data_IF_147529486172
#
_entry.id   IF_147529486172
#
_cell.length_a   1.000
_cell.length_b   1.000
_cell.length_c   1.000
_cell.angle_alpha   90.00
_cell.angle_beta   90.00
_cell.angle_gamma   90.00
#
_symmetry.space_group_name_H-M   'P 1'
#
loop_
_entity.id
_entity.type
_entity.pdbx_description
1 polymer ?
#
# COMPACT_ATOMS: atom_id res chain seq x y z
N UNK A 1 5.42 23.10 32.95
CA UNK A 1 5.09 23.32 32.14
C UNK A 1 3.11 22.89 32.56
N UNK A 2 2.54 23.95 32.08
CA UNK A 2 0.77 23.94 32.00
C UNK A 2 0.12 23.99 30.50
N UNK A 3 0.27 22.48 29.96
CA UNK A 3 -0.06 22.37 28.45
C UNK A 3 -1.30 22.54 28.80
N UNK A 4 -2.53 23.36 28.23
CA UNK A 4 -3.77 23.25 28.09
C UNK A 4 -3.95 22.71 26.64
N UNK A 5 -5.11 21.31 26.73
CA UNK A 5 -5.36 20.58 25.76
C UNK A 5 -5.89 21.58 24.44
N UNK A 6 -5.80 21.61 22.81
CA UNK A 6 -6.49 22.09 22.06
C UNK A 6 -8.31 21.89 22.48
N UNK A 7 -8.85 22.98 22.07
CA UNK A 7 -10.76 22.78 22.12
C UNK A 7 -11.23 22.19 21.11
N UNK A 8 -10.46 21.99 20.04
CA UNK A 8 -10.55 21.08 19.27
C UNK A 8 -9.71 19.69 19.06
N UNK A 9 -10.12 18.59 18.60
CA UNK A 9 -8.63 16.98 18.29
C UNK A 9 -8.37 17.97 17.41
N UNK A 10 -6.70 17.86 17.12
CA UNK A 10 -5.99 17.72 16.19
C UNK A 10 -5.83 16.36 15.69
N UNK A 11 -6.50 16.06 14.55
CA UNK A 11 -5.52 14.64 13.59
C UNK A 11 -4.28 14.55 12.88
N UNK A 12 -3.39 13.83 13.44
CA UNK A 12 -2.36 13.78 13.00
C UNK A 12 -1.78 13.77 11.30
N UNK A 13 -3.52 12.86 11.01
CA UNK A 13 -3.25 12.64 9.55
C UNK A 13 -4.73 11.74 8.98
N UNK A 14 -5.78 13.02 8.86
CA UNK A 14 -7.05 12.28 8.37
C UNK A 14 -6.91 12.10 7.06
N UNK A 15 -8.02 11.13 6.25
CA UNK A 15 -8.16 11.08 4.99
C UNK A 15 -8.73 12.48 4.45
N UNK A 16 -8.14 12.79 3.09
CA UNK A 16 -8.60 13.84 2.34
C UNK A 16 -9.49 12.80 1.22
N UNK A 17 -10.40 13.00 1.18
CA UNK A 17 -11.08 13.22 -0.15
C UNK A 17 -11.46 14.04 -1.50
N UNK A 18 -11.04 14.11 -2.49
CA UNK A 18 -11.49 14.67 -3.28
C UNK A 18 -12.54 14.19 -4.19
N UNK A 19 -13.00 15.05 -5.06
CA UNK A 19 -14.27 15.07 -5.70
C UNK A 19 -14.42 13.58 -7.28
N UNK A 20 -12.92 13.04 -7.19
CA UNK A 20 -13.05 12.00 -8.22
C UNK A 20 -12.91 10.28 -7.68
N UNK A 21 -12.60 10.33 -6.72
CA UNK A 21 -12.79 9.31 -5.84
C UNK A 21 -14.26 8.53 -5.94
N UNK A 22 -14.87 9.28 -5.48
CA UNK A 22 -16.37 9.21 -5.32
C UNK A 22 -16.44 7.94 -6.93
N UNK A 23 -16.65 8.92 -7.79
CA UNK A 23 -16.35 8.50 -9.05
C UNK A 23 -15.86 7.41 -9.85
N UNK A 24 -14.77 7.32 -9.32
CA UNK A 24 -14.04 5.45 -9.60
C UNK A 24 -14.86 4.31 -9.14
N UNK A 25 -15.20 4.73 -7.74
CA UNK A 25 -16.01 3.92 -6.90
C UNK A 25 -17.49 3.35 -7.65
N UNK A 26 -17.84 4.38 -7.53
CA UNK A 26 -19.13 4.75 -8.48
C UNK A 26 -19.49 4.03 -9.99
N UNK A 27 -18.41 4.16 -10.82
CA UNK A 27 -17.66 3.63 -12.02
C UNK A 27 -17.41 1.97 -11.85
N UNK A 28 -16.64 1.30 -10.87
CA UNK A 28 -16.32 0.77 -10.21
C UNK A 28 -18.02 -0.93 -10.04
N UNK A 29 -18.86 0.22 -9.58
CA UNK A 29 -19.93 -0.48 -8.79
C UNK A 29 -21.14 -0.77 -10.48
N UNK A 30 -21.23 0.37 -11.08
CA UNK A 30 -22.03 0.57 -12.13
C UNK A 30 -21.52 -0.81 -13.09
N UNK A 31 -20.03 -0.71 -13.33
CA UNK A 31 -19.58 -2.14 -14.33
C UNK A 31 -19.87 -3.41 -13.98
N UNK A 32 -19.78 -3.49 -12.81
CA UNK A 32 -19.75 -4.92 -11.75
C UNK A 32 -18.33 -5.39 -11.74
N UNK A 33 -17.19 -4.81 -11.26
CA UNK A 33 -16.07 -4.43 -11.58
C UNK A 33 -15.48 -4.51 -9.98
N UNK A 34 -16.07 -5.04 -8.89
CA UNK A 34 -15.97 -4.58 -7.69
C UNK A 34 -14.97 -5.54 -6.95
N UNK A 35 -14.01 -6.28 -7.66
CA UNK A 35 -12.93 -7.62 -7.01
C UNK A 35 -12.01 -7.78 -7.45
N UNK A 36 -11.15 -8.46 -7.35
CA UNK A 36 -9.30 -8.21 -7.74
C UNK A 36 -9.08 -8.13 -9.23
N UNK A 37 -10.01 -7.36 -10.19
CA UNK A 37 -10.15 -7.17 -11.31
C UNK A 37 -10.99 -5.77 -11.63
N UNK A 38 -10.60 -4.82 -12.78
CA UNK A 38 -11.20 -3.79 -13.06
C UNK A 38 -9.74 -2.97 -13.58
N UNK A 39 -10.50 -1.67 -14.68
CA UNK A 39 -9.95 -0.65 -15.32
C UNK A 39 -9.37 0.11 -13.81
N UNK A 40 -9.56 0.64 -12.90
CA UNK A 40 -9.00 0.76 -12.33
C UNK A 40 -7.82 0.57 -11.53
N UNK A 41 -7.62 -1.00 -11.55
CA UNK A 41 -6.44 -1.62 -10.84
C UNK A 41 -5.00 -1.80 -12.23
N UNK A 42 -5.61 -1.78 -13.46
CA UNK A 42 -5.20 -1.42 -14.52
C UNK A 42 -4.40 -0.18 -14.58
N UNK A 43 -5.37 0.79 -14.47
CA UNK A 43 -5.13 1.65 -14.48
C UNK A 43 -3.97 2.58 -13.73
N UNK A 44 -3.86 2.44 -12.48
CA UNK A 44 -2.80 2.52 -11.37
C UNK A 44 -1.32 1.81 -11.24
N UNK A 45 -1.54 0.62 -12.22
CA UNK A 45 -0.76 -0.23 -12.41
C UNK A 45 0.14 0.96 -13.75
N UNK A 46 -0.77 1.17 -14.64
CA UNK A 46 0.42 1.57 -15.71
C UNK A 46 0.43 3.05 -14.85
N UNK A 47 -0.15 3.76 -14.40
CA UNK A 47 0.23 5.18 -13.75
C UNK A 47 1.62 5.32 -12.93
N UNK A 48 1.67 4.57 -12.26
CA UNK A 48 2.58 4.07 -11.16
C UNK A 48 3.63 3.35 -11.99
N UNK A 49 4.02 2.41 -13.06
CA UNK A 49 5.00 2.61 -13.81
C UNK A 49 5.63 3.56 -14.42
N UNK A 50 4.44 4.00 -14.98
CA UNK A 50 5.05 5.55 -15.78
C UNK A 50 5.78 6.70 -14.66
N UNK A 51 4.91 6.90 -13.77
CA UNK A 51 5.15 7.77 -12.47
C UNK A 51 6.82 7.35 -12.20
N UNK A 52 7.51 6.10 -11.76
CA UNK A 52 8.33 5.81 -11.43
C UNK A 52 9.30 5.41 -12.16
N UNK A 53 8.79 5.40 -13.46
CA UNK A 53 10.32 4.90 -14.47
C UNK A 53 10.77 3.06 -14.75
N UNK A 54 9.82 2.49 -14.29
CA UNK A 54 10.01 0.71 -14.32
C UNK A 54 8.77 0.02 -15.10
N UNK A 55 9.55 -1.14 -15.90
CA UNK A 55 8.51 -1.55 -16.75
C UNK A 55 7.00 -1.98 -16.01
N UNK A 56 7.21 -2.70 -15.35
CA UNK A 56 6.44 -3.14 -14.38
C UNK A 56 5.84 -2.92 -12.64
N UNK A 57 4.36 -2.61 -12.57
CA UNK A 57 3.78 -2.35 -11.26
C UNK A 57 2.68 -3.44 -11.18
N UNK A 58 2.51 -3.88 -9.77
CA UNK A 58 1.52 -4.91 -9.40
C UNK A 58 0.76 -3.74 -8.12
N UNK A 59 0.04 -4.04 -8.32
CA UNK A 59 -0.99 -4.11 -7.43
C UNK A 59 -1.52 -4.99 -6.05
N UNK A 60 -1.39 -4.60 -4.80
CA UNK A 60 -1.34 -5.35 -4.21
C UNK A 60 -2.80 -4.52 -2.83
N UNK A 61 -3.25 -5.61 -2.10
CA UNK A 61 -4.05 -5.16 -1.16
C UNK A 61 -3.84 -4.11 -0.17
N UNK A 62 -2.09 -4.68 0.27
CA UNK A 62 -1.36 -3.54 0.84
C UNK A 62 -0.08 -3.06 0.90
N UNK A 63 0.65 -2.41 1.65
CA UNK A 63 2.21 -2.44 1.59
C UNK A 63 2.97 -3.96 2.15
N UNK A 64 1.86 -4.48 3.44
CA UNK A 64 3.10 -5.56 3.95
C UNK A 64 2.57 -7.08 3.05
N UNK A 65 1.86 -6.98 2.06
CA UNK A 65 1.67 -8.19 1.52
C UNK A 65 2.70 -7.39 0.15
N UNK A 66 2.74 -6.49 -0.35
CA UNK A 66 3.69 -5.90 -1.67
C UNK A 66 5.37 -6.38 -0.77
N UNK A 67 6.13 -6.49 0.48
CA UNK A 67 6.91 -6.80 0.82
C UNK A 67 7.25 -8.22 0.65
N UNK A 68 5.80 -9.06 1.43
CA UNK A 68 5.70 -10.32 1.42
C UNK A 68 5.80 -11.29 -0.02
N UNK A 69 5.11 -10.56 -1.07
CA UNK A 69 5.58 -11.01 -1.99
C UNK A 69 7.13 -10.57 -2.54
N UNK A 70 7.02 -9.80 -2.48
CA UNK A 70 8.42 -9.26 -2.88
C UNK A 70 10.00 -10.15 -2.30
N UNK A 71 9.67 -10.54 -0.97
CA UNK A 71 10.93 -11.15 -0.78
C UNK A 71 10.58 -12.66 -1.14
N UNK A 72 9.43 -13.33 -1.27
CA UNK A 72 9.23 -14.92 -2.18
C UNK A 72 9.74 -14.50 -3.32
N UNK A 73 9.71 -13.55 -4.00
CA UNK A 73 10.54 -13.49 -5.74
C UNK A 73 11.97 -13.03 -5.35
N UNK A 74 12.39 -12.65 -4.25
CA UNK A 74 13.15 -12.54 -4.27
C UNK A 74 14.67 -14.06 -3.73
N UNK A 75 13.48 -15.11 -3.74
CA UNK A 75 13.98 -16.50 -2.95
C UNK A 75 14.33 -16.78 -2.19
N UNK A 76 14.53 -15.70 -1.09
CA UNK A 76 14.96 -15.81 0.39
C UNK A 76 14.08 -17.18 1.05
N UNK A 77 14.92 -17.88 1.80
CA UNK A 77 14.48 -19.14 2.34
C UNK A 77 14.99 -19.41 3.41
N UNK A 78 14.22 -20.12 4.30
CA UNK A 78 14.54 -20.89 6.19
C UNK A 78 16.11 -20.68 6.30
N UNK A 79 16.63 -20.11 7.13
CA UNK A 79 18.10 -19.77 7.67
C UNK A 79 18.65 -18.86 6.98
N UNK A 80 18.34 -18.49 5.66
CA UNK A 80 18.93 -17.08 5.15
C UNK A 80 18.79 -15.87 6.31
N UNK A 81 19.57 -14.60 5.66
CA UNK A 81 19.23 -13.74 6.52
C UNK A 81 19.31 -12.16 5.35
N UNK A 82 18.29 -11.58 6.09
CA UNK A 82 17.60 -10.29 5.19
C UNK A 82 18.02 -9.34 6.54
N UNK A 83 18.59 -8.35 6.08
CA UNK A 83 19.11 -6.70 6.59
C UNK A 83 17.97 -5.90 6.52
N UNK A 84 17.84 -5.72 7.78
CA UNK A 84 16.42 -4.59 8.01
C UNK A 84 16.78 -3.33 9.03
N UNK A 85 16.52 -2.05 8.62
CA UNK A 85 16.58 -0.96 10.03
C UNK A 85 16.28 -1.59 11.33
N UNK A 86 16.33 -1.28 12.02
CA UNK A 86 15.92 -1.03 13.54
C UNK A 86 14.76 0.07 13.83
N UNK A 87 15.00 0.75 13.44
CA UNK A 87 13.73 2.15 13.63
C UNK A 87 12.91 2.24 12.05
N UNK A 88 12.16 0.98 12.23
CA UNK A 88 10.76 1.05 10.89
C UNK A 88 9.49 0.55 11.63
N UNK A 89 8.53 0.54 10.65
CA UNK A 89 7.74 -0.15 10.72
C UNK A 89 7.80 -1.61 10.57
N UNK A 90 6.86 -2.52 11.65
CA UNK A 90 7.22 -3.69 11.64
C UNK A 90 6.84 -4.66 10.27
N UNK A 91 6.41 -4.30 9.42
CA UNK A 91 5.85 -4.80 8.37
C UNK A 91 7.02 -4.88 7.70
N UNK A 92 8.21 -4.79 7.97
CA UNK A 92 9.47 -4.72 6.75
C UNK A 92 10.09 -5.68 7.60
N UNK A 93 10.04 -6.30 8.25
CA UNK A 93 10.70 -7.49 9.12
C UNK A 93 9.60 -8.98 8.91
N UNK A 94 8.13 -8.32 9.86
CA UNK A 94 7.18 -9.83 9.70
C UNK A 94 7.74 -10.66 8.24
N UNK A 95 7.50 -9.91 7.39
CA UNK A 95 7.23 -11.30 5.85
C UNK A 95 8.29 -11.82 5.77
N UNK A 96 9.76 -11.44 6.54
CA UNK A 96 10.59 -12.48 6.57
C UNK A 96 10.54 -14.07 7.31
N UNK A 97 9.96 -13.62 8.49
CA UNK A 97 9.56 -14.63 9.72
C UNK A 97 8.63 -15.52 8.83
N UNK A 98 7.59 -15.12 7.95
CA UNK A 98 6.75 -15.82 7.62
C UNK A 98 6.97 -17.03 6.31
N UNK A 99 8.16 -17.47 6.17
CA UNK A 99 8.76 -17.81 5.28
C UNK A 99 8.76 -18.95 5.67
#
# INVERSE_FOLDING_TARGET
MNFKPFEQKVWLSSPTMHVDELKYITEAYETNWMSTVGKNIDEIERMISEKIGVKHAVALSSGTSALHLSIKLAGVKPGDKVFCSDVTFSATVNPVEDL
#
